data_IF_927515731072
#
_entry.id   IF_927515731072
#
_cell.length_a   1.000
_cell.length_b   1.000
_cell.length_c   1.000
_cell.angle_alpha   90.00
_cell.angle_beta   90.00
_cell.angle_gamma   90.00
#
_symmetry.space_group_name_H-M   'P 1'
#
loop_
_entity.id
_entity.type
_entity.pdbx_description
1 polymer ?
#
# COMPACT_ATOMS: atom_id res chain seq x y z
N UNK A 1 -21.12 24.60 15.27
CA UNK A 1 -19.64 24.19 16.19
C UNK A 1 -19.08 25.73 15.66
N UNK A 2 -17.97 25.63 17.42
CA UNK A 2 -16.97 27.00 16.96
C UNK A 2 -15.73 26.39 16.09
N UNK A 3 -15.29 27.58 15.60
CA UNK A 3 -14.09 27.76 14.35
C UNK A 3 -13.05 26.98 15.21
N UNK A 4 -12.48 27.69 16.59
CA UNK A 4 -11.80 26.69 17.00
C UNK A 4 -12.05 24.95 17.19
N UNK A 5 -13.15 24.35 18.15
CA UNK A 5 -13.22 22.97 17.19
C UNK A 5 -13.28 22.16 15.97
N UNK A 6 -13.39 23.20 14.73
CA UNK A 6 -12.98 22.81 13.67
C UNK A 6 -11.22 22.59 13.80
N UNK A 7 -10.84 23.56 13.94
CA UNK A 7 -9.71 23.51 13.51
C UNK A 7 -8.79 21.98 14.42
N UNK A 8 -9.31 22.33 15.88
CA UNK A 8 -8.87 21.09 16.44
C UNK A 8 -8.99 19.71 15.87
N UNK A 9 -10.39 19.61 15.38
CA UNK A 9 -10.91 18.50 14.46
C UNK A 9 -9.97 17.87 13.33
N UNK A 10 -9.24 19.75 12.58
CA UNK A 10 -8.85 19.10 11.18
C UNK A 10 -7.25 18.60 11.65
N UNK A 11 -6.72 19.07 13.07
CA UNK A 11 -5.30 19.09 13.66
C UNK A 11 -4.86 17.74 13.78
N UNK A 12 -6.50 16.76 14.32
CA UNK A 12 -5.89 15.22 15.02
C UNK A 12 -5.99 14.76 13.90
N UNK A 13 -7.54 14.85 12.67
CA UNK A 13 -6.92 13.94 11.59
C UNK A 13 -5.93 14.24 10.57
N UNK A 14 -5.29 15.02 10.73
CA UNK A 14 -3.65 15.42 10.11
C UNK A 14 -2.98 14.97 10.83
N UNK A 15 -2.82 14.54 11.95
CA UNK A 15 -1.98 13.94 13.29
C UNK A 15 -1.86 12.30 13.03
N UNK A 16 -3.26 11.78 12.61
CA UNK A 16 -3.68 10.44 12.42
C UNK A 16 -3.02 10.08 10.97
N UNK A 17 -2.78 11.32 10.09
CA UNK A 17 -2.49 10.82 8.68
C UNK A 17 -1.19 10.81 8.96
N UNK A 18 -0.49 11.45 9.20
CA UNK A 18 0.74 11.98 9.24
C UNK A 18 1.41 10.52 10.45
N UNK A 19 0.82 9.78 11.09
CA UNK A 19 1.24 8.88 11.54
C UNK A 19 1.32 7.61 10.84
N UNK A 20 0.05 7.90 9.47
CA UNK A 20 -0.24 6.50 8.77
C UNK A 20 1.38 6.87 8.11
N UNK A 21 1.75 7.61 7.42
CA UNK A 21 3.05 7.72 6.33
C UNK A 21 4.23 7.20 7.15
N UNK A 22 4.46 7.62 8.50
CA UNK A 22 5.17 7.14 9.19
C UNK A 22 4.89 5.77 9.58
N UNK A 23 3.66 4.88 9.36
CA UNK A 23 4.15 4.03 9.48
C UNK A 23 4.39 2.85 8.35
N UNK A 24 3.83 3.61 7.31
CA UNK A 24 3.61 3.02 5.97
C UNK A 24 5.84 3.30 5.48
N UNK A 25 6.08 4.22 6.13
CA UNK A 25 7.68 3.95 5.68
C UNK A 25 8.44 2.85 6.92
N UNK A 26 7.67 2.83 7.57
CA UNK A 26 8.46 1.10 8.20
C UNK A 26 7.64 -0.06 8.29
N UNK A 27 7.10 0.19 7.38
CA UNK A 27 6.82 -0.81 6.63
C UNK A 27 5.33 -1.46 7.68
N UNK A 28 4.64 -0.76 8.06
CA UNK A 28 3.74 -0.88 9.18
C UNK A 28 1.98 -0.21 7.93
N UNK A 29 1.41 -1.31 8.39
CA UNK A 29 -0.03 -0.10 7.82
C UNK A 29 -0.84 -0.15 9.05
N UNK A 30 -2.37 0.45 8.68
CA UNK A 30 -3.56 0.58 9.69
C UNK A 30 -3.84 -1.05 9.39
N UNK A 31 -4.62 -1.34 10.36
CA UNK A 31 -5.15 -2.96 10.53
C UNK A 31 -6.41 -2.80 9.83
N UNK A 32 -6.81 -3.09 8.33
CA UNK A 32 -8.20 -3.35 7.36
C UNK A 32 -7.48 -2.29 6.17
N UNK A 33 -7.44 -3.15 4.90
CA UNK A 33 -7.27 -2.58 3.91
C UNK A 33 -7.26 -1.02 3.08
N UNK A 34 -8.46 -0.94 3.60
CA UNK A 34 -9.15 0.65 2.98
C UNK A 34 -9.10 1.78 4.32
N UNK A 35 -8.54 1.36 5.39
CA UNK A 35 -7.84 2.36 6.51
C UNK A 35 -7.42 3.36 5.81
N UNK A 36 -5.83 3.76 5.91
CA UNK A 36 -5.12 4.12 5.33
C UNK A 36 -5.72 4.86 4.05
N UNK A 37 -6.50 4.84 3.34
CA UNK A 37 -7.39 5.13 2.44
C UNK A 37 -8.31 6.37 2.47
N UNK A 38 -9.04 5.76 3.38
CA UNK A 38 -10.27 6.96 3.96
C UNK A 38 -9.48 7.71 5.03
N UNK A 39 -8.67 7.32 5.84
CA UNK A 39 -8.20 8.40 6.96
C UNK A 39 -7.37 9.54 5.64
N UNK A 40 -6.94 9.21 4.27
CA UNK A 40 -6.34 9.90 3.25
C UNK A 40 -7.02 10.91 2.77
N UNK A 41 -8.28 10.26 2.11
CA UNK A 41 -9.31 10.84 1.50
C UNK A 41 -10.25 12.22 2.65
N UNK A 42 -10.18 11.43 4.17
CA UNK A 42 -10.80 12.26 4.94
C UNK A 42 -10.40 13.17 5.32
N UNK A 43 -8.94 12.89 5.22
CA UNK A 43 -7.83 14.64 5.92
C UNK A 43 -7.66 15.51 4.29
N UNK A 44 -7.78 15.11 3.14
CA UNK A 44 -8.14 16.05 1.77
C UNK A 44 -9.35 16.39 1.94
N UNK A 45 -10.11 15.92 2.19
CA UNK A 45 -11.20 16.54 2.34
C UNK A 45 -11.99 17.28 3.26
N UNK A 46 -11.10 17.65 4.03
CA UNK A 46 -10.75 18.45 5.40
C UNK A 46 -10.17 19.85 4.97
N UNK A 47 -8.76 19.41 4.73
CA UNK A 47 -7.86 20.69 3.99
C UNK A 47 -8.31 21.48 2.76
N UNK A 48 -9.60 20.48 1.82
CA UNK A 48 -10.09 21.62 1.25
C UNK A 48 -11.24 22.26 1.01
N UNK A 49 -11.84 21.71 2.61
CA UNK A 49 -12.59 22.86 3.36
C UNK A 49 -12.41 23.73 4.05
N UNK A 50 -11.54 23.58 4.88
CA UNK A 50 -10.44 24.26 5.73
C UNK A 50 -10.32 25.68 4.52
N UNK A 51 -9.68 25.19 3.73
CA UNK A 51 -9.21 26.37 2.43
C UNK A 51 -10.39 27.18 1.93
N UNK A 52 -11.42 26.47 1.74
CA UNK A 52 -12.51 27.52 1.20
C UNK A 52 -13.15 28.25 2.83
N UNK A 53 -13.27 26.98 3.76
CA UNK A 53 -14.10 28.29 5.13
C UNK A 53 -13.27 29.62 5.60
N UNK A 54 -11.56 29.28 5.57
CA UNK A 54 -10.96 30.02 5.76
C UNK A 54 -10.29 30.91 4.71
N UNK A 55 -10.78 30.84 3.73
CA UNK A 55 -9.80 31.54 2.82
C UNK A 55 -9.59 33.38 2.49
N UNK A 56 -10.44 33.78 3.33
CA UNK A 56 -10.28 35.64 3.68
C UNK A 56 -8.83 35.09 4.52
N UNK A 57 -8.57 34.37 5.17
CA UNK A 57 -7.22 34.78 5.96
C UNK A 57 -5.76 34.37 5.23
N UNK A 58 -4.92 35.42 5.45
CA UNK A 58 -3.59 35.58 4.75
C UNK A 58 -2.90 33.85 4.70
N UNK A 59 -2.75 33.75 6.10
CA UNK A 59 -2.13 32.26 6.68
C UNK A 59 -2.96 31.34 5.24
N UNK A 60 -3.99 31.43 5.39
CA UNK A 60 -4.29 29.91 4.24
C UNK A 60 -4.51 29.95 2.73
N UNK A 61 -4.05 31.23 2.71
CA UNK A 61 -3.62 31.53 1.14
C UNK A 61 -2.29 31.09 0.81
N UNK A 62 -1.74 31.16 1.81
CA UNK A 62 0.15 30.81 2.16
C UNK A 62 0.05 29.31 1.71
N UNK A 63 -0.53 28.85 2.69
CA UNK A 63 -0.98 26.79 3.04
C UNK A 63 -1.73 26.40 1.66
N UNK A 64 -2.05 26.89 0.92
CA UNK A 64 -2.91 26.93 -0.51
C UNK A 64 -1.67 27.02 -1.38
N UNK A 65 -0.94 28.08 -1.35
CA UNK A 65 0.07 28.17 -2.05
C UNK A 65 1.01 27.18 -2.10
N UNK A 66 1.81 26.45 -0.58
CA UNK A 66 2.41 25.78 -0.31
C UNK A 66 1.92 24.11 -0.95
N UNK A 67 0.36 23.84 -0.72
CA UNK A 67 -0.06 22.93 -0.88
C UNK A 67 0.56 22.38 -2.75
N UNK A 68 0.06 23.69 -3.19
CA UNK A 68 -0.24 23.40 -4.25
C UNK A 68 1.37 23.36 -5.30
N UNK A 69 2.43 24.20 -4.57
CA UNK A 69 3.76 24.16 -4.81
C UNK A 69 4.32 22.96 -4.66
N UNK A 70 3.69 21.88 -3.31
CA UNK A 70 4.18 20.64 -3.74
C UNK A 70 3.85 20.03 -4.51
N UNK A 71 2.81 19.85 -5.08
CA UNK A 71 1.96 18.99 -5.84
C UNK A 71 3.14 19.59 -7.47
N UNK A 72 2.91 20.76 -7.72
CA UNK A 72 3.77 21.21 -8.72
C UNK A 72 5.78 20.73 -9.06
N UNK A 73 5.68 20.59 -7.47
CA UNK A 73 7.80 20.26 -7.08
C UNK A 73 7.69 18.39 -7.18
N UNK A 74 6.40 17.68 -6.69
CA UNK A 74 6.50 16.29 -6.99
C UNK A 74 6.51 15.75 -8.49
N UNK A 75 6.12 16.92 -9.32
CA UNK A 75 6.00 16.61 -10.96
C UNK A 75 7.53 16.60 -11.47
N UNK A 76 8.25 17.30 -11.34
CA UNK A 76 9.55 17.77 -11.58
C UNK A 76 10.08 16.54 -11.20
N UNK A 77 10.33 15.67 -10.71
CA UNK A 77 11.37 14.64 -10.70
C UNK A 77 10.60 13.44 -11.12
N UNK A 78 10.02 13.49 -12.53
CA UNK A 78 9.78 12.74 -13.76
C UNK A 78 8.68 11.96 -13.23
N UNK A 79 7.15 12.90 -12.34
CA UNK A 79 6.17 12.55 -11.47
C UNK A 79 6.79 11.50 -10.98
N UNK A 80 7.55 10.88 -10.57
CA UNK A 80 8.06 9.84 -9.59
C UNK A 80 6.93 9.88 -8.29
N UNK A 81 7.51 11.20 -7.29
CA UNK A 81 6.80 11.27 -6.20
C UNK A 81 5.35 11.86 -6.45
N UNK A 82 4.59 12.41 -7.16
CA UNK A 82 3.23 12.51 -7.36
C UNK A 82 2.94 10.90 -7.67
N UNK A 83 3.16 10.08 -8.49
CA UNK A 83 2.70 8.84 -8.68
C UNK A 83 2.83 8.39 -7.59
N UNK A 84 3.74 8.16 -6.47
CA UNK A 84 4.06 7.47 -5.08
C UNK A 84 2.92 8.22 -4.41
N UNK A 85 2.48 9.29 -4.18
CA UNK A 85 1.06 10.02 -3.73
C UNK A 85 0.28 9.56 -3.95
N UNK A 86 -0.41 9.42 -5.71
CA UNK A 86 -1.32 8.89 -5.99
C UNK A 86 -1.45 7.55 -5.30
N UNK A 87 -0.82 6.46 -5.61
CA UNK A 87 -0.52 4.89 -5.48
C UNK A 87 -1.00 4.71 -3.76
N UNK A 88 -0.60 5.97 -3.18
CA UNK A 88 -1.14 5.78 -1.65
C UNK A 88 -2.08 6.32 -1.11
N UNK A 89 -3.00 7.08 -2.42
CA UNK A 89 -4.10 7.51 -1.98
C UNK A 89 -5.29 6.72 -2.47
N UNK A 90 -4.83 5.64 -3.88
CA UNK A 90 -5.57 4.89 -4.29
C UNK A 90 -5.48 3.72 -3.84
N UNK A 91 -6.03 2.64 -4.45
CA UNK A 91 -6.13 1.29 -4.57
C UNK A 91 -5.21 1.03 -5.93
N UNK A 92 -4.67 2.23 -6.98
CA UNK A 92 -4.22 1.52 -7.88
C UNK A 92 -3.12 0.78 -8.06
N UNK A 93 -2.62 0.25 -9.20
CA UNK A 93 -1.65 -1.10 -8.45
C UNK A 93 -1.91 -1.94 -7.43
N UNK A 94 -2.80 -1.90 -6.80
CA UNK A 94 -3.30 -3.50 -6.21
C UNK A 94 -4.21 -4.41 -7.11
N UNK A 95 -3.75 -5.38 -7.61
CA UNK A 95 -4.21 -6.08 -8.43
C UNK A 95 -5.21 -7.21 -7.66
N UNK A 96 -4.65 -7.78 -6.82
CA UNK A 96 -5.48 -8.91 -5.50
C UNK A 96 -5.18 -9.31 -4.36
N UNK A 97 -6.02 -9.46 -3.49
CA UNK A 97 -6.30 -9.77 -2.55
C UNK A 97 -6.43 -11.14 -1.70
N UNK A 98 -5.79 -12.02 -0.96
CA UNK A 98 -6.17 -13.29 -0.41
C UNK A 98 -6.22 -13.35 0.67
N UNK A 99 -7.16 -13.40 1.54
CA UNK A 99 -7.16 -13.50 3.06
C UNK A 99 -6.46 -15.23 3.34
N UNK A 100 -5.73 -15.04 4.02
CA UNK A 100 -4.88 -16.92 4.10
C UNK A 100 -5.64 -17.47 5.43
N UNK A 101 -5.90 -16.20 6.34
CA UNK A 101 -6.45 -16.75 8.16
C UNK A 101 -6.58 -15.72 8.79
N UNK A 102 -7.15 -15.69 10.13
CA UNK A 102 -7.62 -14.52 10.55
C UNK A 102 -6.11 -13.66 11.22
N UNK A 103 -4.99 -14.09 10.44
CA UNK A 103 -3.45 -13.26 11.35
C UNK A 103 -2.96 -12.74 10.05
N UNK A 104 -2.61 -13.41 8.80
CA UNK A 104 -2.15 -13.31 7.81
C UNK A 104 -3.07 -12.84 6.32
N UNK A 105 -2.76 -12.26 5.55
CA UNK A 105 -3.00 -11.71 4.49
C UNK A 105 -1.86 -11.85 3.31
N UNK A 106 -1.98 -12.17 1.93
CA UNK A 106 -1.43 -11.40 0.94
C UNK A 106 -2.12 -10.85 -0.13
N UNK A 107 -1.26 -9.73 -0.59
CA UNK A 107 -1.93 -8.73 -1.37
C UNK A 107 -0.73 -9.07 -3.02
N UNK A 108 -0.97 -9.16 -3.97
CA UNK A 108 -0.36 -8.54 -5.19
C UNK A 108 -0.87 -7.33 -6.08
N UNK A 109 0.39 -6.51 -5.79
CA UNK A 109 0.23 -5.28 -6.46
C UNK A 109 1.70 -4.58 -6.87
N UNK A 110 1.30 -3.44 -7.04
CA UNK A 110 2.60 -2.73 -7.29
C UNK A 110 3.19 -1.16 -6.11
N UNK A 111 3.84 -1.17 -5.30
CA UNK A 111 4.18 -1.07 -4.11
C UNK A 111 4.19 0.55 -4.52
N UNK A 112 5.01 1.05 -5.60
CA UNK A 112 5.76 2.17 -5.99
C UNK A 112 5.64 2.37 -7.42
N UNK A 113 5.48 3.61 -8.10
CA UNK A 113 5.19 3.99 -9.31
C UNK A 113 6.19 2.75 -10.48
N UNK A 114 7.25 3.02 -10.09
CA UNK A 114 8.24 2.13 -10.89
C UNK A 114 8.41 0.46 -10.11
N UNK A 115 7.75 -0.11 -9.61
CA UNK A 115 8.06 -1.58 -8.88
C UNK A 115 7.17 -2.44 -9.89
N UNK A 116 7.72 -3.26 -10.23
CA UNK A 116 7.04 -4.37 -10.59
C UNK A 116 6.02 -5.08 -10.19
N UNK A 117 5.28 -6.24 -10.54
CA UNK A 117 3.69 -6.80 -9.21
C UNK A 117 4.85 -7.52 -8.35
N UNK A 118 4.74 -7.47 -7.32
CA UNK A 118 4.82 -8.15 -5.88
C UNK A 118 3.76 -8.89 -4.98
N UNK A 119 4.22 -10.01 -4.17
CA UNK A 119 3.56 -10.18 -3.64
C UNK A 119 3.60 -9.88 -2.67
N UNK A 120 2.79 -9.14 -1.69
CA UNK A 120 3.19 -9.06 0.07
C UNK A 120 2.80 -9.84 0.54
N UNK A 121 3.13 -10.21 1.53
CA UNK A 121 2.67 -11.21 2.78
C UNK A 121 2.39 -9.89 3.96
N UNK A 122 1.08 -10.09 4.32
CA UNK A 122 0.78 -8.93 5.99
C UNK A 122 0.70 -9.92 7.33
N UNK A 123 1.44 -9.77 8.23
CA UNK A 123 1.10 -10.17 9.43
C UNK A 123 -0.10 -9.18 10.12
N UNK A 124 -1.11 -9.33 10.85
CA UNK A 124 -2.13 -8.27 11.99
C UNK A 124 -1.42 -8.80 13.18
N UNK A 125 -1.06 -7.92 13.52
CA UNK A 125 -0.75 -7.31 15.01
C UNK A 125 -1.77 -5.70 15.57
N UNK A 126 -3.01 -6.60 16.15
CA UNK A 126 -3.57 -5.59 16.62
C UNK A 126 -4.31 -4.79 15.63
N UNK A 127 -4.14 -3.80 15.96
CA UNK A 127 -5.02 -2.33 15.35
C UNK A 127 -4.10 -2.24 13.98
N UNK A 128 -2.56 -2.79 13.95
CA UNK A 128 -1.91 -2.35 12.89
C UNK A 128 -1.41 -3.88 11.67
N UNK A 129 -1.55 -3.98 10.71
CA UNK A 129 -0.66 -5.10 10.15
C UNK A 129 1.01 -4.53 9.29
N UNK A 130 1.73 -5.35 9.94
CA UNK A 130 3.19 -5.27 9.62
C UNK A 130 3.44 -6.20 8.29
N UNK A 131 3.48 -5.89 7.17
CA UNK A 131 4.85 -6.54 6.18
C UNK A 131 6.18 -7.09 6.55
N UNK A 132 5.86 -8.53 5.84
CA UNK A 132 6.62 -9.77 6.90
C UNK A 132 7.97 -10.37 5.28
N UNK A 133 6.92 -10.47 4.37
CA UNK A 133 7.41 -10.46 3.17
C UNK A 133 7.48 -10.34 1.83
N UNK A 134 8.23 -9.30 0.94
CA UNK A 134 8.20 -9.13 -0.33
C UNK A 134 8.96 -10.48 -1.14
N UNK A 135 8.09 -10.60 -2.89
CA UNK A 135 8.55 -11.36 -3.31
C UNK A 135 8.18 -11.07 -4.88
N UNK A 136 8.94 -11.11 -5.76
CA UNK A 136 8.39 -10.90 -7.38
C UNK A 136 7.25 -11.99 -7.70
N UNK A 137 6.08 -11.23 -8.29
CA UNK A 137 5.36 -12.10 -9.04
C UNK A 137 5.57 -12.78 -9.52
N UNK A 138 6.58 -12.70 -10.61
CA UNK A 138 7.14 -13.70 -11.57
C UNK A 138 8.06 -15.06 -10.98
N UNK A 139 8.29 -14.44 -9.75
CA UNK A 139 9.20 -15.68 -9.01
C UNK A 139 8.45 -16.79 -8.81
N UNK A 140 6.95 -16.42 -8.19
CA UNK A 140 5.87 -17.27 -7.59
C UNK A 140 5.31 -17.84 -9.18
N UNK A 141 4.88 -17.21 -10.02
CA UNK A 141 4.78 -17.99 -11.12
C UNK A 141 5.76 -19.01 -11.44
N UNK A 142 7.06 -18.67 -11.79
CA UNK A 142 8.01 -19.66 -12.55
C UNK A 142 7.79 -20.75 -12.03
N UNK A 143 7.81 -20.51 -10.04
CA UNK A 143 8.00 -21.78 -9.45
C UNK A 143 6.79 -22.47 -9.62
N UNK A 144 5.65 -22.00 -9.43
CA UNK A 144 4.69 -22.75 -8.99
C UNK A 144 3.72 -23.29 -11.02
N UNK A 145 4.12 -22.33 -11.85
CA UNK A 145 3.51 -23.21 -13.25
C UNK A 145 5.30 -23.59 -14.20
N UNK A 146 6.03 -23.41 -13.62
CA UNK A 146 7.63 -23.74 -14.64
C UNK A 146 7.19 -23.13 -15.89
N UNK A 147 7.24 -22.59 -16.29
CA UNK A 147 7.04 -21.40 -17.57
C UNK A 147 8.32 -20.40 -17.21
N UNK A 148 8.79 -20.72 -18.49
CA UNK A 148 9.79 -19.18 -18.55
C UNK A 148 9.33 -17.96 -18.62
N UNK A 149 10.43 -17.47 -18.01
CA UNK A 149 10.05 -15.35 -17.70
C UNK A 149 10.21 -15.05 -18.85
N UNK A 150 9.93 -15.39 -20.08
CA UNK A 150 10.08 -14.52 -21.27
C UNK A 150 8.09 -14.49 -22.21
N UNK A 151 7.45 -15.48 -21.64
CA UNK A 151 6.35 -15.22 -22.17
C UNK A 151 5.21 -14.09 -21.33
N UNK A 152 5.51 -13.15 -22.24
CA UNK A 152 4.68 -11.60 -21.44
C UNK A 152 3.41 -12.32 -21.62
N UNK A 153 2.67 -12.96 -20.83
CA UNK A 153 1.12 -13.43 -20.96
C UNK A 153 0.45 -12.57 -20.22
N UNK A 154 -0.14 -11.95 -20.63
CA UNK A 154 -1.50 -11.33 -19.86
C UNK A 154 -1.90 -11.50 -18.01
N UNK A 155 -0.70 -10.51 -17.39
CA UNK A 155 -1.27 -10.37 -16.05
C UNK A 155 -2.54 -10.59 -15.31
N UNK A 156 -3.43 -10.28 -15.93
CA UNK A 156 -5.10 -10.88 -15.92
C UNK A 156 -5.51 -12.26 -16.21
N UNK A 157 -4.67 -13.19 -17.03
CA UNK A 157 -5.36 -14.57 -16.90
C UNK A 157 -4.34 -15.51 -15.82
N UNK A 158 -3.30 -14.80 -15.21
CA UNK A 158 -2.69 -15.81 -14.21
C UNK A 158 -3.03 -14.68 -12.85
N UNK A 159 -4.19 -14.76 -12.43
CA UNK A 159 -5.15 -14.54 -11.18
C UNK A 159 -4.51 -15.86 -10.09
N UNK A 160 -4.01 -15.68 -8.50
CA UNK A 160 -4.14 -16.47 -7.72
C UNK A 160 -5.63 -16.87 -7.68
N UNK A 161 -5.68 -18.27 -8.12
CA UNK A 161 -7.55 -18.66 -7.97
C UNK A 161 -7.25 -18.60 -6.11
N UNK A 162 -6.67 -19.55 -5.82
CA UNK A 162 -6.50 -20.01 -4.45
C UNK A 162 -5.39 -19.44 -3.76
N UNK A 163 -5.26 -19.33 -2.19
CA UNK A 163 -3.98 -19.22 -2.00
C UNK A 163 -4.41 -19.83 -0.72
N UNK A 164 -3.71 -20.63 0.40
CA UNK A 164 -3.85 -21.02 1.34
C UNK A 164 -2.32 -21.32 2.43
N UNK A 165 -2.57 -20.83 3.96
CA UNK A 165 -1.63 -21.13 5.00
C UNK A 165 -1.17 -22.23 5.27
N UNK A 166 -0.28 -22.63 4.86
CA UNK A 166 0.25 -24.47 4.90
C UNK A 166 1.17 -24.49 6.40
N UNK A 167 2.06 -23.25 6.50
CA UNK A 167 3.27 -23.46 7.53
C UNK A 167 3.78 -22.05 8.28
N UNK A 168 4.40 -21.74 9.53
CA UNK A 168 4.95 -20.46 9.48
C UNK A 168 5.49 -20.69 10.77
N UNK A 169 7.11 -20.67 10.61
CA UNK A 169 8.07 -20.77 11.00
C UNK A 169 8.54 -19.60 11.48
N UNK A 170 9.58 -19.62 12.34
CA UNK A 170 10.27 -17.84 12.36
C UNK A 170 11.03 -17.68 11.29
N UNK A 171 11.33 -18.63 10.71
CA UNK A 171 12.46 -17.98 9.26
C UNK A 171 11.61 -17.59 8.01
N UNK A 172 10.36 -18.31 7.97
CA UNK A 172 9.62 -18.97 6.93
C UNK A 172 8.26 -19.06 6.83
N UNK A 173 7.18 -18.22 6.00
CA UNK A 173 6.23 -19.12 5.61
C UNK A 173 5.78 -19.79 4.45
N UNK A 174 5.08 -20.85 4.45
CA UNK A 174 4.87 -21.72 3.51
C UNK A 174 3.24 -20.89 2.93
N UNK A 175 3.23 -20.95 1.85
CA UNK A 175 1.66 -20.51 1.39
C UNK A 175 1.67 -21.76 0.33
N UNK A 176 0.71 -22.64 0.12
CA UNK A 176 0.11 -23.15 -0.96
C UNK A 176 -1.08 -22.48 -1.84
N UNK A 177 0.30 -21.44 -2.98
CA UNK A 177 -0.56 -21.31 -4.03
C UNK A 177 -1.37 -22.10 -4.84
N UNK A 178 -2.33 -21.97 -5.87
CA UNK A 178 -3.42 -22.67 -7.35
C UNK A 178 -3.13 -21.32 -7.99
N UNK A 179 -2.19 -21.57 -9.11
CA UNK A 179 -2.28 -20.50 -10.36
C UNK A 179 -2.58 -21.04 -11.52
N UNK A 180 -3.31 -21.68 -12.54
CA UNK A 180 -3.61 -21.96 -13.33
C UNK A 180 -4.18 -23.23 -13.23
N UNK A 181 -4.63 -24.00 -11.93
CA UNK A 181 -5.00 -24.73 -11.71
C UNK A 181 -3.90 -25.68 -11.48
N UNK A 182 -2.45 -25.53 -11.12
CA UNK A 182 -1.28 -26.23 -10.66
C UNK A 182 -1.55 -25.43 -9.36
N UNK A 183 -0.96 -26.21 -7.88
CA UNK A 183 -0.76 -26.06 -7.12
C UNK A 183 0.52 -26.47 -6.59
N UNK A 184 1.31 -25.49 -5.75
CA UNK A 184 2.40 -25.68 -4.98
C UNK A 184 3.05 -25.13 -3.85
N UNK A 185 3.26 -25.54 -2.90
CA UNK A 185 4.01 -24.60 -1.44
C UNK A 185 5.29 -23.68 -1.94
N UNK A 186 5.25 -22.66 -2.12
CA UNK A 186 6.21 -21.60 -1.45
C UNK A 186 6.67 -20.95 -0.13
N UNK A 187 7.64 -21.19 0.19
CA UNK A 187 8.31 -20.86 1.34
C UNK A 187 8.76 -18.95 1.14
N UNK A 188 7.96 -18.20 2.26
CA UNK A 188 9.17 -17.14 1.69
C UNK A 188 9.63 -16.55 2.79
N UNK A 189 10.84 -15.69 2.77
CA UNK A 189 11.30 -15.67 4.18
C UNK A 189 10.59 -14.71 5.18
N UNK A 190 11.02 -14.55 6.00
CA UNK A 190 9.96 -13.66 6.85
C UNK A 190 11.11 -12.47 7.42
N UNK A 191 11.91 -11.83 5.83
CA UNK A 191 12.98 -10.94 6.07
C UNK A 191 12.53 -10.01 4.85
N UNK A 192 12.30 -8.66 5.28
CA UNK A 192 11.91 -7.81 4.38
C UNK A 192 13.70 -7.37 4.45
N UNK A 193 14.11 -7.50 2.14
CA UNK A 193 15.18 -6.61 2.03
C UNK A 193 15.01 -5.37 1.62
N UNK A 194 15.78 -4.64 1.59
CA UNK A 194 15.28 -3.62 0.91
C UNK A 194 15.71 -3.36 -0.86
N UNK A 195 16.58 -3.97 -1.06
CA UNK A 195 17.06 -4.36 -2.56
C UNK A 195 16.24 -5.60 -2.82
N UNK A 196 15.20 -5.97 -2.72
CA UNK A 196 14.31 -7.04 -3.77
C UNK A 196 13.29 -6.58 -4.28
N UNK A 197 13.01 -5.24 -4.47
CA UNK A 197 12.39 -4.81 -5.01
C UNK A 197 13.00 -3.73 -6.63
N UNK A 198 14.19 -3.74 -6.87
CA UNK A 198 15.32 -3.32 -8.13
C UNK A 198 15.28 -4.18 -8.76
#
# INVERSE_FOLDING_TARGET
>A
MKNKNIVIAYLAVTLIFLLGIVLSLNHYSFAGYYIDKIISWIWLAMTIFIIIWFWKKKIIKVYFGLLISGIILSILPMMIPFFGMLLYFSTIGCEQRVQLDDTYRIERGRPGAMSRPLITIYKKEGIFEKQISRTPYSDVIEKVVQSSPETYLDEKGQSIQEAKLINVNQDSIGIEYRIMNKKKVIYHKNTLNWFDDI
#
